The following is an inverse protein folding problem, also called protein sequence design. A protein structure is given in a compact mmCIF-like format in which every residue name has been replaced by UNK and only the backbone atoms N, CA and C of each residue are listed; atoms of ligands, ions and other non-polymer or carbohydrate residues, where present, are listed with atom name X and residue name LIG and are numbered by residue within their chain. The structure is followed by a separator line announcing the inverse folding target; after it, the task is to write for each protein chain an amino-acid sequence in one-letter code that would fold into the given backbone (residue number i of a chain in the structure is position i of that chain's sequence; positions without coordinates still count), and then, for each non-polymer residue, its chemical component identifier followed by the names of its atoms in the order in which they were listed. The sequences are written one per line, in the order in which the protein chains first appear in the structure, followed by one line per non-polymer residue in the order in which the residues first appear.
data_IF_703871239643
#
_entry.id   IF_703871239643
#
_cell.length_a   1.000
_cell.length_b   1.000
_cell.length_c   1.000
_cell.angle_alpha   90.00
_cell.angle_beta   90.00
_cell.angle_gamma   90.00
#
_symmetry.space_group_name_H-M   'P 1'
#
loop_
_entity.id
_entity.type
_entity.pdbx_description
1 polymer ?
#
# COMPACT_ATOMS: atom_id res chain seq x y z
N UNK A 1 -8.57 -9.35 -4.26
CA UNK A 1 -7.28 -9.06 -4.98
C UNK A 1 -6.63 -7.87 -4.61
N UNK A 2 -5.48 -7.91 -3.42
CA UNK A 2 -4.79 -7.65 -2.79
C UNK A 2 -3.99 -6.31 -3.03
N UNK A 3 -4.08 -6.43 -4.50
CA UNK A 3 -3.63 -5.36 -5.41
C UNK A 3 -4.31 -3.81 -5.37
N UNK A 4 -4.45 -2.81 -5.11
CA UNK A 4 -4.79 -1.57 -4.96
C UNK A 4 -4.29 -0.53 -5.01
N UNK A 5 -3.09 -0.48 -6.40
CA UNK A 5 -2.50 0.05 -7.18
C UNK A 5 -3.68 0.39 -8.37
N UNK A 6 -3.37 2.39 -8.35
CA UNK A 6 -5.06 3.10 -9.12
C UNK A 6 -4.68 2.87 -10.58
N UNK A 7 -5.58 2.17 -11.62
CA UNK A 7 -5.26 1.88 -12.63
C UNK A 7 -5.04 3.38 -13.61
N UNK A 8 -5.22 4.23 -12.72
CA UNK A 8 -4.32 5.92 -13.71
C UNK A 8 -3.29 5.91 -13.70
N UNK A 9 -2.41 5.50 -12.18
CA UNK A 9 -1.02 5.39 -12.16
C UNK A 9 -0.32 4.60 -12.99
N UNK A 10 -1.22 3.23 -13.72
CA UNK A 10 -0.51 2.25 -14.49
C UNK A 10 -1.05 2.94 -16.32
N UNK A 11 -1.69 3.56 -16.55
CA UNK A 11 -1.83 4.09 -17.79
C UNK A 11 -0.86 4.05 -18.98
N UNK A 12 -0.37 5.30 -17.94
CA UNK A 12 1.04 5.54 -18.80
C UNK A 12 2.24 5.04 -18.46
N UNK A 13 2.65 3.84 -17.40
CA UNK A 13 3.73 3.40 -16.97
C UNK A 13 3.91 2.78 -17.62
N UNK A 14 5.65 3.09 -17.66
CA UNK A 14 6.80 1.84 -18.51
C UNK A 14 7.11 1.14 -17.68
N UNK A 15 7.43 0.21 -18.34
CA UNK A 15 7.82 -1.41 -17.30
C UNK A 15 9.04 -1.05 -16.33
N UNK A 16 9.83 0.19 -16.57
CA UNK A 16 11.50 0.29 -16.25
C UNK A 16 10.55 1.64 -15.09
N UNK A 17 9.56 2.45 -15.54
CA UNK A 17 9.27 3.11 -13.97
C UNK A 17 9.43 2.81 -12.29
N UNK A 18 10.26 3.26 -11.82
CA UNK A 18 10.17 3.52 -10.34
C UNK A 18 9.25 4.04 -9.86
N UNK A 19 8.87 3.46 -8.37
CA UNK A 19 7.68 4.21 -7.82
C UNK A 19 8.10 3.53 -6.20
N UNK A 20 7.21 3.33 -5.08
CA UNK A 20 7.21 3.18 -3.91
C UNK A 20 5.74 2.17 -3.87
N UNK A 21 6.24 0.88 -3.27
CA UNK A 21 5.34 0.18 -2.87
C UNK A 21 4.87 0.40 -1.92
N UNK A 22 3.64 -0.01 -1.21
CA UNK A 22 3.51 0.24 0.43
C UNK A 22 2.12 -1.13 0.28
N UNK A 23 2.81 -1.66 1.45
CA UNK A 23 2.55 -3.45 1.71
C UNK A 23 1.70 -3.07 3.09
N UNK A 24 0.39 -3.51 3.33
CA UNK A 24 0.04 -4.33 4.45
C UNK A 24 0.23 -5.30 5.20
N UNK A 25 1.23 -5.92 5.66
CA UNK A 25 1.83 -6.85 6.14
C UNK A 25 1.16 -7.04 7.87
N UNK A 26 0.67 -8.43 7.77
CA UNK A 26 0.39 -8.87 9.08
C UNK A 26 1.39 -8.46 9.81
N UNK A 27 0.71 -8.07 10.91
CA UNK A 27 1.43 -8.11 12.31
C UNK A 27 1.12 -8.65 13.52
N UNK A 28 2.00 -9.47 14.12
CA UNK A 28 1.46 -10.29 15.76
C UNK A 28 2.39 -9.71 16.49
N UNK A 29 2.64 -8.80 17.02
CA UNK A 29 3.30 -8.81 18.35
C UNK A 29 2.37 -9.27 19.37
N UNK A 30 3.55 -9.91 20.57
CA UNK A 30 2.45 -10.48 21.91
C UNK A 30 1.90 -9.47 22.41
N UNK A 31 1.80 -8.21 22.54
CA UNK A 31 1.26 -6.89 23.21
C UNK A 31 -0.21 -6.55 22.21
N UNK A 32 -0.11 -6.68 21.21
CA UNK A 32 -1.35 -6.32 20.22
C UNK A 32 -2.41 -6.80 20.16
N UNK A 33 -3.13 -7.04 20.92
CA UNK A 33 -4.20 -7.92 20.43
C UNK A 33 -5.37 -7.60 19.62
N UNK A 34 -5.38 -6.74 18.56
CA UNK A 34 -6.15 -6.21 17.87
C UNK A 34 -6.37 -6.95 16.19
N UNK A 35 -7.60 -7.34 16.23
CA UNK A 35 -7.88 -8.12 15.10
C UNK A 35 -7.60 -7.57 13.86
N UNK A 36 -6.91 -8.14 12.72
CA UNK A 36 -6.38 -7.71 11.56
C UNK A 36 -5.21 -6.69 12.22
N UNK A 37 -4.18 -6.49 12.90
CA UNK A 37 -3.18 -5.59 13.38
C UNK A 37 -2.46 -6.18 12.08
N UNK A 38 -1.74 -4.89 11.48
CA UNK A 38 -0.95 -4.77 10.72
C UNK A 38 0.18 -3.83 10.15
N UNK A 39 1.55 -3.78 9.92
CA UNK A 39 2.49 -2.85 10.02
C UNK A 39 2.57 -2.62 8.59
N UNK A 40 2.51 -1.41 8.16
CA UNK A 40 2.74 -0.04 6.96
C UNK A 40 4.21 -0.43 6.73
N UNK A 41 4.76 -0.95 5.76
CA UNK A 41 6.23 -0.91 4.90
C UNK A 41 6.29 -0.06 3.53
N UNK A 42 7.33 0.74 3.30
CA UNK A 42 7.02 1.49 2.20
C UNK A 42 8.21 0.82 1.63
N UNK A 43 8.55 0.20 0.12
CA UNK A 43 9.56 -0.07 0.00
C UNK A 43 10.03 0.71 -1.72
N UNK A 44 11.06 1.66 -1.55
CA UNK A 44 10.82 2.69 -3.00
C UNK A 44 11.90 1.89 -3.50
N UNK A 45 11.86 2.38 -4.58
CA UNK A 45 12.67 2.46 -6.08
C UNK A 45 12.70 0.73 -6.97
N UNK A 46 11.44 0.26 -6.45
CA UNK A 46 11.03 -0.43 -7.24
C UNK A 46 9.80 -0.57 -8.24
N UNK A 47 9.78 -1.26 -9.59
CA UNK A 47 8.80 -1.23 -10.31
C UNK A 47 7.43 -1.81 -9.91
N UNK A 48 7.02 -1.59 -10.96
CA UNK A 48 5.32 -2.10 -10.65
C UNK A 48 5.46 -3.59 -10.48
N UNK A 49 6.07 -4.28 -11.36
CA UNK A 49 6.18 -5.38 -11.61
C UNK A 49 6.73 -6.24 -9.89
N UNK A 50 7.55 -5.32 -9.47
CA UNK A 50 8.30 -6.21 -8.44
C UNK A 50 7.26 -6.02 -7.23
N UNK A 51 6.19 -4.92 -7.40
CA UNK A 51 5.98 -4.20 -6.19
C UNK A 51 4.11 -5.77 -6.22
N UNK A 52 4.22 -6.17 -7.17
CA UNK A 52 2.72 -7.36 -7.58
C UNK A 52 3.77 -8.29 -6.85
N UNK A 53 5.02 -8.78 -7.15
CA UNK A 53 5.56 -9.96 -6.84
C UNK A 53 5.60 -9.93 -5.00
N UNK A 54 6.60 -9.24 -4.45
CA UNK A 54 6.19 -8.53 -2.95
C UNK A 54 4.99 -8.52 -2.21
N UNK A 55 3.96 -7.94 -2.87
CA UNK A 55 2.94 -8.07 -2.64
C UNK A 55 2.05 -9.23 -2.96
N UNK A 56 2.20 -10.39 -3.10
CA UNK A 56 1.65 -11.71 -2.60
C UNK A 56 1.28 -11.99 -1.47
N UNK A 57 2.31 -11.84 -0.18
CA UNK A 57 2.33 -12.22 0.92
C UNK A 57 1.62 -11.34 1.86
N UNK A 58 1.43 -9.71 1.03
CA UNK A 58 0.60 -8.62 1.88
C UNK A 58 -0.94 -8.69 2.39
N UNK A 59 -1.19 -8.18 3.10
CA UNK A 59 -2.77 -8.35 3.30
C UNK A 59 -3.22 -7.24 1.96
N UNK A 60 -2.42 -6.21 1.94
CA UNK A 60 -3.04 -5.42 0.65
C UNK A 60 -1.47 -4.35 0.52
N UNK A 61 -1.65 -4.54 -0.85
CA UNK A 61 -0.86 -3.71 -1.07
C UNK A 61 -1.07 -2.83 -2.70
N UNK A 62 -0.08 -1.42 -2.49
CA UNK A 62 -0.08 -0.52 -3.28
C UNK A 62 0.76 0.11 -4.09
N UNK A 63 1.29 0.10 -5.60
CA UNK A 63 2.90 0.67 -6.27
C UNK A 63 1.70 2.49 -6.29
N UNK A 64 2.80 3.59 -6.00
CA UNK A 64 2.73 4.53 -6.63
C UNK A 64 3.94 5.20 -7.37
N UNK A 65 3.71 5.37 -8.38
CA UNK A 65 5.02 6.17 -9.20
C UNK A 65 6.08 7.20 -8.44
N UNK A 66 7.09 7.21 -8.65
CA UNK A 66 7.87 8.56 -8.17
C UNK A 66 7.37 9.62 -8.65
N UNK A 67 6.80 9.46 -10.22
CA UNK A 67 6.30 11.01 -10.65
C UNK A 67 5.07 11.35 -10.01
N UNK A 68 4.86 10.82 -9.09
CA UNK A 68 2.94 11.04 -8.84
C UNK A 68 3.59 11.38 -7.03
N UNK A 69 4.32 10.59 -6.37
CA UNK A 69 4.72 11.26 -4.87
C UNK A 69 5.83 10.54 -4.37
N UNK A 70 6.49 11.01 -3.67
CA UNK A 70 8.01 10.94 -3.59
C UNK A 70 7.55 9.74 -1.91
N UNK A 71 8.20 8.90 -1.41
CA UNK A 71 8.57 8.14 -0.83
C UNK A 71 8.34 8.60 1.16
N UNK A 72 8.79 9.85 0.65
CA UNK A 72 8.54 10.87 2.01
C UNK A 72 7.26 11.68 2.02
N UNK A 73 6.53 12.09 0.92
CA UNK A 73 5.11 12.28 0.82
C UNK A 73 4.22 11.18 1.67
N UNK A 74 4.74 10.08 1.05
CA UNK A 74 3.33 8.78 1.44
C UNK A 74 3.70 8.27 2.88
N UNK A 75 4.79 8.68 3.68
CA UNK A 75 4.83 8.30 5.18
C UNK A 75 4.38 9.75 5.60
N UNK A 76 4.21 10.22 5.15
CA UNK A 76 3.36 11.46 6.04
C UNK A 76 1.68 11.84 5.91
N UNK A 77 1.45 10.60 4.95
CA UNK A 77 0.12 10.07 5.36
C UNK A 77 -0.39 9.58 6.30
N UNK A 78 -1.38 10.65 7.47
CA UNK A 78 -2.05 9.87 8.22
C UNK A 78 -3.31 9.64 7.33
N UNK A 79 -3.89 7.89 7.68
CA UNK A 79 -4.97 7.54 6.83
C UNK A 79 -5.96 7.56 7.94
N UNK A 80 -6.20 8.06 9.05
CA UNK A 80 -7.64 8.53 9.88
C UNK A 80 -7.77 7.44 10.34
N UNK A 81 -7.83 6.10 9.69
CA UNK A 81 -8.80 4.66 10.14
C UNK A 81 -9.86 4.76 9.56
N UNK A 82 -10.25 5.60 8.17
CA UNK A 82 -11.70 6.21 7.67
C UNK A 82 -12.20 5.02 6.89
N UNK A 83 -13.30 4.01 6.99
CA UNK A 83 -13.91 3.36 6.15
C UNK A 83 -13.78 3.17 4.86
N UNK A 84 -13.42 1.85 4.38
CA UNK A 84 -12.99 1.59 2.76
C UNK A 84 -13.60 0.21 2.39
N UNK A 85 -13.78 0.24 1.56
CA UNK A 85 -14.07 -1.44 0.80
C UNK A 85 -13.03 -1.92 -0.30
N UNK A 86 -12.53 -1.37 -0.30
CA UNK A 86 -11.17 -2.22 -1.76
C UNK A 86 -9.96 -1.03 -1.49
N UNK A 87 -10.22 0.35 -1.65
CA UNK A 87 -9.15 1.25 -1.36
C UNK A 87 -9.09 2.23 -0.68
N UNK A 88 -7.73 3.00 -0.60
CA UNK A 88 -8.12 4.27 0.07
C UNK A 88 -7.77 5.92 -0.61
N UNK A 89 -8.47 6.63 -0.26
CA UNK A 89 -7.97 7.64 -1.37
C UNK A 89 -6.53 8.53 -1.31
N UNK A 90 -6.31 8.43 -0.04
CA UNK A 90 -5.18 8.99 0.02
C UNK A 90 -3.81 7.86 -0.72
N UNK A 91 -2.33 8.80 -1.25
CA UNK A 91 -1.88 7.88 -1.83
C UNK A 91 -0.90 6.69 -1.04
N UNK A 92 -0.57 7.34 0.28
CA UNK A 92 -0.08 6.79 1.32
C UNK A 92 -0.45 5.57 2.14
N UNK A 93 -1.57 5.34 1.41
CA UNK A 93 -3.05 4.61 2.31
C UNK A 93 -3.29 3.01 1.47
N UNK A 94 -3.31 2.36 2.09
CA UNK A 94 -4.55 0.91 1.43
C UNK A 94 -5.40 0.82 2.52
N UNK A 95 -6.05 -0.02 1.98
CA UNK A 95 -7.22 -0.71 2.87
C UNK A 95 -6.89 -1.92 3.14
N UNK A 96 -7.30 -2.17 4.45
CA UNK A 96 -6.79 -3.38 5.20
C UNK A 96 -8.03 -4.19 5.03
N UNK A 97 -7.91 -5.48 3.79
CA UNK A 97 -9.22 -6.30 3.58
C UNK A 97 -10.03 -6.91 5.38
N UNK A 98 -8.88 -7.24 6.04
CA UNK A 98 -9.49 -7.86 7.25
C UNK A 98 -10.18 -6.71 7.98
N UNK A 99 -10.18 -5.89 7.87
CA UNK A 99 -11.04 -4.67 8.70
C UNK A 99 -11.76 -3.66 8.03
N UNK A 100 -11.45 -3.57 6.51
CA UNK A 100 -12.39 -2.62 6.37
C UNK A 100 -11.91 -1.10 6.47
N UNK A 101 -10.64 -1.00 7.20
CA UNK A 101 -10.13 0.38 7.23
C UNK A 101 -8.83 0.53 6.92
N UNK A 102 -8.73 2.20 6.61
CA UNK A 102 -7.48 2.44 5.67
C UNK A 102 -6.33 2.64 6.81
N UNK A 103 -5.29 2.23 6.54
CA UNK A 103 -3.74 2.32 7.30
C UNK A 103 -2.94 2.75 6.69
#
# INVERSE_FOLDING_TARGET
MHNQTDPVHLANMQQGDLGTGIFLIPWCDADDYEFGAVRKVFKEKITYAECVLRGQNAVAFKWIPQTVASAAELRQHDCHDAPCARSCKQHGCACNDLTGRCK
#
